data_IF_484296135645
#
_entry.id   IF_484296135645
#
_cell.length_a   1.000
_cell.length_b   1.000
_cell.length_c   1.000
_cell.angle_alpha   90.00
_cell.angle_beta   90.00
_cell.angle_gamma   90.00
#
_symmetry.space_group_name_H-M   'P 1'
#
loop_
_entity.id
_entity.type
_entity.pdbx_description
1 polymer ?
#
# COMPACT_ATOMS: atom_id res chain seq x y z
N UNK A 1 -77.48 63.82 -30.10
CA UNK A 1 -76.04 63.99 -29.01
C UNK A 1 -75.85 62.91 -28.06
N UNK A 2 -76.40 62.57 -27.80
CA UNK A 2 -76.07 61.18 -27.19
C UNK A 2 -75.97 59.57 -27.29
N UNK A 3 -75.64 59.30 -28.96
CA UNK A 3 -74.99 57.91 -29.07
C UNK A 3 -73.46 58.65 -30.02
N UNK A 4 -72.88 59.48 -29.66
CA UNK A 4 -71.76 60.46 -30.02
C UNK A 4 -70.64 60.35 -28.47
N UNK A 5 -71.41 60.37 -27.07
CA UNK A 5 -71.15 60.74 -26.17
C UNK A 5 -71.09 59.21 -25.67
N UNK A 6 -71.69 58.25 -26.25
CA UNK A 6 -71.54 56.43 -25.62
C UNK A 6 -70.41 56.34 -26.63
N UNK A 7 -70.04 56.49 -27.71
CA UNK A 7 -69.05 55.90 -28.48
C UNK A 7 -67.56 56.44 -27.75
N UNK A 8 -67.58 57.86 -27.84
CA UNK A 8 -66.48 58.23 -26.66
C UNK A 8 -65.97 57.82 -25.83
N UNK A 9 -66.61 57.10 -24.98
CA UNK A 9 -66.99 56.53 -23.61
C UNK A 9 -66.56 55.16 -23.79
N UNK A 10 -67.05 54.47 -24.61
CA UNK A 10 -66.37 52.52 -25.38
C UNK A 10 -65.27 52.89 -25.63
N UNK A 11 -64.78 54.16 -25.99
CA UNK A 11 -63.13 54.19 -26.92
C UNK A 11 -62.51 54.24 -25.62
N UNK A 12 -62.93 55.00 -24.98
CA UNK A 12 -61.80 55.42 -23.72
C UNK A 12 -62.22 53.98 -22.58
N UNK A 13 -62.60 53.22 -22.49
CA UNK A 13 -62.82 52.17 -22.04
C UNK A 13 -61.81 51.22 -22.25
N UNK A 14 -62.38 51.10 -23.74
CA UNK A 14 -61.25 50.19 -24.78
C UNK A 14 -60.02 50.44 -24.49
N UNK A 15 -59.41 51.50 -24.53
CA UNK A 15 -58.30 51.66 -24.32
C UNK A 15 -57.51 51.90 -22.92
N UNK A 16 -58.25 52.62 -22.31
CA UNK A 16 -58.08 51.53 -20.64
C UNK A 16 -57.49 50.21 -20.54
N UNK A 17 -58.61 49.01 -20.84
CA UNK A 17 -58.04 47.83 -20.91
C UNK A 17 -57.25 47.48 -21.81
N UNK A 18 -56.94 47.85 -23.06
CA UNK A 18 -55.56 47.52 -23.76
C UNK A 18 -54.39 47.97 -22.53
N UNK A 19 -54.21 49.18 -21.86
CA UNK A 19 -53.73 49.67 -21.17
C UNK A 19 -53.37 48.82 -19.85
N UNK A 20 -54.50 48.61 -19.00
CA UNK A 20 -54.06 47.47 -18.00
C UNK A 20 -53.74 45.89 -18.91
N UNK A 21 -54.47 45.54 -19.88
CA UNK A 21 -53.76 44.16 -20.64
C UNK A 21 -52.19 44.35 -20.45
N UNK A 22 -51.96 45.45 -20.66
CA UNK A 22 -50.52 45.62 -21.26
C UNK A 22 -49.36 45.69 -20.36
N UNK A 23 -50.10 45.94 -18.96
CA UNK A 23 -49.62 46.64 -17.58
C UNK A 23 -49.45 44.88 -17.30
N UNK A 24 -50.62 44.55 -17.16
CA UNK A 24 -50.26 43.04 -16.80
C UNK A 24 -49.81 42.15 -17.48
N UNK A 25 -49.17 41.70 -18.84
CA UNK A 25 -48.52 41.46 -19.59
C UNK A 25 -47.12 41.77 -18.55
N UNK A 26 -46.63 42.91 -18.75
CA UNK A 26 -45.53 43.14 -18.22
C UNK A 26 -45.03 43.05 -16.63
N UNK A 27 -46.05 42.85 -15.95
CA UNK A 27 -45.99 42.30 -14.31
C UNK A 27 -45.86 40.92 -14.08
N UNK A 28 -46.45 39.63 -15.48
CA UNK A 28 -45.77 38.57 -15.77
C UNK A 28 -44.65 38.09 -16.59
N UNK A 29 -44.46 39.39 -16.88
CA UNK A 29 -42.81 39.12 -17.59
C UNK A 29 -41.90 39.23 -16.67
N UNK A 30 -42.13 40.08 -16.08
CA UNK A 30 -41.20 40.33 -14.39
C UNK A 30 -41.59 39.22 -13.66
N UNK A 31 -42.07 38.88 -13.11
CA UNK A 31 -42.67 37.92 -12.25
C UNK A 31 -42.02 36.76 -12.61
N UNK A 32 -41.91 36.29 -14.18
CA UNK A 32 -40.87 35.01 -14.65
C UNK A 32 -39.58 35.22 -14.78
N UNK A 33 -39.48 36.57 -14.99
CA UNK A 33 -37.71 37.27 -14.55
C UNK A 33 -37.07 36.67 -13.07
N UNK A 34 -37.93 37.40 -12.39
CA UNK A 34 -37.81 37.42 -10.94
C UNK A 34 -37.78 35.59 -10.27
N UNK A 35 -38.47 34.82 -10.43
CA UNK A 35 -38.74 33.23 -10.78
C UNK A 35 -37.29 32.66 -10.88
N UNK A 36 -36.85 32.92 -12.37
CA UNK A 36 -35.44 32.84 -12.93
C UNK A 36 -34.40 32.70 -12.04
N UNK A 37 -34.13 34.24 -11.58
CA UNK A 37 -32.97 34.80 -10.53
C UNK A 37 -33.46 33.89 -9.25
N UNK A 38 -34.60 33.57 -8.58
CA UNK A 38 -34.62 32.87 -7.76
C UNK A 38 -34.12 31.59 -7.69
N UNK A 39 -34.42 30.97 -9.03
CA UNK A 39 -33.82 29.57 -9.00
C UNK A 39 -32.33 29.59 -9.31
N UNK A 40 -31.70 30.18 -10.22
CA UNK A 40 -30.57 30.69 -9.97
C UNK A 40 -29.42 31.25 -8.91
N UNK A 41 -29.71 32.36 -7.94
CA UNK A 41 -29.30 31.79 -6.71
C UNK A 41 -29.45 30.74 -5.62
N UNK A 42 -30.63 29.97 -5.78
CA UNK A 42 -30.48 28.90 -4.75
C UNK A 42 -29.08 27.97 -5.45
N UNK A 43 -29.38 28.00 -6.75
CA UNK A 43 -28.37 26.89 -7.25
C UNK A 43 -27.12 27.45 -6.43
N UNK A 44 -26.50 28.92 -6.91
CA UNK A 44 -25.46 29.70 -6.00
C UNK A 44 -25.25 29.65 -4.15
N UNK A 45 -26.52 29.59 -4.20
CA UNK A 45 -26.43 29.16 -2.39
C UNK A 45 -26.15 27.65 -2.16
N UNK A 46 -26.51 26.50 -3.12
CA UNK A 46 -26.82 25.22 -2.48
C UNK A 46 -24.71 25.44 -3.04
N UNK A 47 -24.20 25.28 -4.17
CA UNK A 47 -22.48 25.40 -4.60
C UNK A 47 -22.18 26.07 -3.32
N UNK A 48 -22.39 27.17 -2.71
CA UNK A 48 -21.49 27.65 -1.78
C UNK A 48 -22.02 26.84 0.13
N UNK A 49 -22.88 26.04 -0.38
CA UNK A 49 -22.80 25.58 1.20
C UNK A 49 -22.15 24.27 1.11
N UNK A 50 -22.12 23.63 -0.04
CA UNK A 50 -21.35 22.60 -0.41
C UNK A 50 -19.96 22.52 -0.56
N UNK A 51 -19.59 24.12 -0.92
CA UNK A 51 -17.91 24.28 -0.97
C UNK A 51 -17.41 24.36 0.82
N UNK A 52 -19.10 25.43 1.83
CA UNK A 52 -18.46 25.45 2.96
C UNK A 52 -18.02 24.27 4.32
N UNK A 53 -19.13 23.28 3.44
CA UNK A 53 -18.86 21.72 4.03
C UNK A 53 -17.56 20.64 3.55
N UNK A 54 -17.32 21.00 2.37
CA UNK A 54 -15.89 20.30 1.89
C UNK A 54 -14.71 21.44 3.00
N UNK A 55 -15.08 22.57 3.05
CA UNK A 55 -13.79 23.56 3.98
C UNK A 55 -13.95 23.43 5.29
N UNK A 56 -15.12 22.47 5.50
CA UNK A 56 -15.14 22.23 7.24
C UNK A 56 -14.29 20.72 7.71
N UNK A 57 -13.99 19.81 6.30
CA UNK A 57 -12.88 18.73 6.51
C UNK A 57 -11.69 18.96 6.75
N UNK A 58 -10.72 18.11 7.76
CA UNK A 58 -9.85 18.55 7.98
C UNK A 58 -8.78 18.35 6.81
N UNK A 59 -7.82 19.09 6.97
CA UNK A 59 -7.02 18.84 5.64
C UNK A 59 -6.17 18.05 6.08
N UNK A 60 -4.51 17.24 5.14
CA UNK A 60 -4.01 16.23 5.93
C UNK A 60 -2.87 17.18 6.93
N UNK A 61 -2.67 18.34 6.53
CA UNK A 61 -1.83 19.40 7.48
C UNK A 61 -2.47 19.73 8.72
N UNK A 62 -3.72 19.11 8.82
CA UNK A 62 -4.60 19.59 10.30
C UNK A 62 -4.40 18.68 10.99
N UNK A 63 -4.67 17.30 10.24
CA UNK A 63 -4.00 16.19 10.66
C UNK A 63 -2.67 15.94 11.35
N UNK A 64 -1.78 16.51 10.77
CA UNK A 64 -0.69 15.85 11.27
C UNK A 64 -0.51 17.23 12.55
N UNK A 65 -0.94 18.61 12.52
CA UNK A 65 -1.29 19.39 13.56
C UNK A 65 -1.65 18.61 14.80
N UNK A 66 -2.91 17.50 14.60
CA UNK A 66 -3.78 17.37 15.67
C UNK A 66 -3.02 15.46 15.92
N UNK A 67 -2.31 15.26 15.05
CA UNK A 67 -1.23 14.46 15.75
C UNK A 67 0.43 14.81 16.72
N UNK A 68 0.57 15.64 16.43
CA UNK A 68 1.56 16.75 17.09
C UNK A 68 1.33 17.06 18.54
N UNK A 69 -0.20 17.35 18.37
CA UNK A 69 -0.89 17.73 19.72
C UNK A 69 -0.56 16.37 20.87
N UNK A 70 -1.52 15.31 19.83
CA UNK A 70 -1.61 14.20 20.87
C UNK A 70 -0.45 13.68 21.34
N UNK A 71 1.05 14.30 20.56
CA UNK A 71 1.96 13.37 21.03
C UNK A 71 2.13 14.00 22.02
N UNK A 72 2.08 15.38 22.12
CA UNK A 72 2.08 16.43 23.39
C UNK A 72 1.68 15.48 24.79
N UNK A 73 0.24 15.55 24.37
CA UNK A 73 -0.81 15.09 25.57
C UNK A 73 -0.32 13.62 25.86
N UNK A 74 0.24 12.90 25.53
CA UNK A 74 1.12 11.42 25.87
C UNK A 74 2.02 11.35 26.72
N UNK A 75 2.76 12.76 26.45
CA UNK A 75 3.74 12.68 26.94
C UNK A 75 3.68 13.76 28.88
N UNK A 76 2.64 14.35 29.02
CA UNK A 76 2.13 14.96 29.81
C UNK A 76 3.03 14.90 31.01
N UNK A 77 3.11 13.21 31.48
CA UNK A 77 3.77 13.36 32.89
C UNK A 77 5.44 13.05 32.81
N UNK A 78 6.33 13.60 31.48
CA UNK A 78 7.31 13.39 31.24
C UNK A 78 7.93 14.86 31.90
N UNK A 79 9.09 14.29 32.40
CA UNK A 79 10.28 15.53 33.36
C UNK A 79 10.05 16.87 31.94
N UNK A 80 10.39 18.19 32.04
CA UNK A 80 10.64 19.34 31.15
C UNK A 80 11.35 19.01 30.04
N UNK A 81 12.63 18.93 30.39
CA UNK A 81 13.72 18.69 29.72
C UNK A 81 13.45 17.40 28.53
N UNK A 82 13.08 15.98 28.68
CA UNK A 82 12.64 14.88 27.94
C UNK A 82 11.81 15.54 27.21
N UNK A 83 10.33 16.36 27.76
CA UNK A 83 9.70 16.60 26.89
C UNK A 83 9.89 17.76 25.38
N UNK A 84 10.80 18.70 26.38
CA UNK A 84 11.31 19.81 25.23
C UNK A 84 11.86 18.88 24.16
N UNK A 85 12.76 18.54 24.21
CA UNK A 85 13.93 17.18 23.43
C UNK A 85 12.78 16.78 22.43
N UNK A 86 11.86 15.95 22.67
CA UNK A 86 11.12 15.09 22.29
C UNK A 86 9.84 16.35 21.18
N UNK A 87 9.79 17.19 21.96
CA UNK A 87 9.02 17.80 21.16
C UNK A 87 9.60 18.75 19.98
N UNK A 88 10.82 19.33 20.03
CA UNK A 88 11.43 19.09 19.03
C UNK A 88 11.65 18.47 17.76
N UNK A 89 12.00 17.40 18.28
CA UNK A 89 12.01 16.37 17.01
C UNK A 89 11.09 16.17 16.63
N UNK A 90 10.30 15.90 16.97
CA UNK A 90 8.17 15.75 16.37
C UNK A 90 7.86 17.09 15.79
N UNK A 91 8.19 18.03 15.91
CA UNK A 91 7.90 19.47 15.23
C UNK A 91 8.79 19.21 13.52
N UNK A 92 10.05 18.70 14.29
CA UNK A 92 10.79 18.96 13.09
C UNK A 92 9.92 17.61 11.77
N UNK A 93 9.69 16.69 12.39
CA UNK A 93 9.31 15.47 11.63
C UNK A 93 8.59 16.08 11.24
N UNK A 94 7.31 16.55 11.71
CA UNK A 94 6.16 17.07 10.64
C UNK A 94 5.97 18.16 10.21
N UNK A 95 6.94 18.83 10.37
CA UNK A 95 7.71 20.05 9.03
C UNK A 95 7.37 19.70 8.08
N UNK A 96 8.75 18.74 8.21
CA UNK A 96 9.02 18.10 7.02
C UNK A 96 7.96 16.87 6.09
N UNK A 97 7.04 16.81 7.17
CA UNK A 97 5.88 16.00 6.19
C UNK A 97 4.40 16.76 5.88
N UNK A 98 4.63 18.29 6.38
CA UNK A 98 3.70 19.13 5.48
C UNK A 98 4.43 19.69 4.86
N UNK A 99 5.74 19.78 4.47
CA UNK A 99 6.65 20.40 3.30
C UNK A 99 6.57 19.33 2.30
N UNK A 100 6.07 18.27 2.52
CA UNK A 100 6.52 17.17 1.68
C UNK A 100 5.16 17.29 0.63
N UNK A 101 3.63 17.19 1.87
CA UNK A 101 2.17 17.16 1.40
C UNK A 101 2.30 18.53 0.31
N UNK A 102 2.75 19.36 0.74
CA UNK A 102 2.54 20.46 0.09
C UNK A 102 3.53 20.57 -1.72
N UNK A 103 4.59 20.36 -1.58
CA UNK A 103 5.30 19.80 -2.57
C UNK A 103 4.40 19.05 -3.82
N UNK A 104 3.39 18.00 -3.19
CA UNK A 104 3.47 17.30 -3.99
C UNK A 104 1.51 17.23 -3.72
N UNK A 105 0.98 18.85 -3.77
CA UNK A 105 -0.03 18.68 -3.68
C UNK A 105 -0.95 17.72 -3.00
N UNK A 106 -0.41 17.52 -1.95
CA UNK A 106 -1.64 16.07 -1.65
C UNK A 106 -2.25 16.71 -0.31
N UNK A 107 -3.68 16.78 -0.28
CA UNK A 107 -4.65 17.69 0.54
C UNK A 107 -5.55 16.87 1.44
N UNK A 108 -5.82 15.44 0.67
CA UNK A 108 -7.07 14.49 1.22
C UNK A 108 -6.51 13.43 1.44
N UNK A 109 -7.00 12.74 1.98
CA UNK A 109 -6.56 11.25 2.65
C UNK A 109 -6.19 10.17 1.16
N UNK A 110 -7.71 10.85 0.47
CA UNK A 110 -7.77 10.05 -0.72
C UNK A 110 -6.38 10.47 -2.03
N UNK A 111 -5.68 11.70 -2.18
CA UNK A 111 -5.03 11.86 -2.21
C UNK A 111 -3.62 11.41 -1.89
N UNK A 112 -3.33 10.75 -0.96
CA UNK A 112 -2.37 10.19 -0.08
C UNK A 112 -2.37 8.74 -0.08
N UNK A 113 -3.39 8.28 -0.54
CA UNK A 113 -4.07 6.29 -0.68
C UNK A 113 -3.68 6.41 -2.24
N UNK A 114 -3.89 7.59 -2.71
CA UNK A 114 -3.43 7.51 -4.35
C UNK A 114 -2.08 7.03 -4.59
N UNK A 115 -1.37 8.42 -4.13
CA UNK A 115 0.21 8.55 -3.85
C UNK A 115 0.76 6.83 -3.31
N UNK A 116 0.35 6.65 -2.81
CA UNK A 116 0.80 5.31 -1.80
C UNK A 116 1.16 4.25 -2.72
N UNK A 117 -0.08 3.55 -3.38
CA UNK A 117 -0.84 2.90 -4.32
C UNK A 117 0.00 3.41 -5.57
N UNK A 118 0.35 4.57 -6.23
CA UNK A 118 1.12 4.58 -7.87
C UNK A 118 2.41 3.80 -7.58
N UNK A 119 3.19 5.09 -5.83
CA UNK A 119 4.49 3.95 -5.52
C UNK A 119 4.34 2.67 -5.72
N UNK A 120 3.67 2.22 -4.51
CA UNK A 120 3.82 0.70 -5.05
C UNK A 120 3.77 -0.16 -5.84
N UNK A 121 2.63 0.44 -7.00
CA UNK A 121 2.44 -0.03 -8.21
C UNK A 121 3.99 -0.10 -9.18
N UNK A 122 5.12 1.38 -8.95
CA UNK A 122 5.71 1.68 -9.50
C UNK A 122 6.89 0.71 -8.84
N UNK A 123 7.14 0.26 -7.51
CA UNK A 123 7.99 -0.50 -6.94
C UNK A 123 7.93 -1.98 -7.24
N UNK A 124 6.93 -2.23 -7.14
CA UNK A 124 6.51 -3.69 -6.46
C UNK A 124 6.82 -4.56 -8.11
N UNK A 125 7.17 -4.10 -9.55
CA UNK A 125 7.43 -4.91 -10.65
C UNK A 125 9.35 -4.80 -10.28
N UNK A 126 9.83 -3.84 -10.01
CA UNK A 126 11.24 -3.09 -9.89
C UNK A 126 11.90 -4.60 -8.48
N UNK A 127 11.17 -4.99 -7.30
CA UNK A 127 11.06 -5.78 -6.21
C UNK A 127 11.26 -7.21 -7.04
N UNK A 128 10.16 -7.70 -7.92
CA UNK A 128 9.85 -8.57 -8.06
C UNK A 128 11.04 -8.86 -9.29
N UNK A 129 11.47 -8.26 -10.21
CA UNK A 129 12.42 -8.37 -10.93
C UNK A 129 14.10 -8.73 -10.33
N UNK A 130 14.66 -8.02 -9.19
CA UNK A 130 15.17 -7.99 -8.16
C UNK A 130 15.88 -9.50 -7.93
N UNK A 131 14.38 -9.62 -6.97
CA UNK A 131 14.55 -10.80 -6.57
C UNK A 131 14.18 -12.34 -7.68
N UNK A 132 13.91 -12.04 -8.87
CA UNK A 132 14.10 -12.87 -9.89
C UNK A 132 15.84 -13.04 -10.57
N UNK A 133 16.03 -12.03 -10.69
CA UNK A 133 17.88 -11.83 -10.83
C UNK A 133 18.48 -12.39 -9.71
N UNK A 134 18.25 -11.98 -8.66
CA UNK A 134 18.92 -12.61 -7.37
C UNK A 134 18.85 -14.17 -7.58
N UNK A 135 17.78 -14.61 -7.80
CA UNK A 135 17.08 -16.13 -7.67
C UNK A 135 18.43 -17.00 -8.96
N UNK A 136 18.16 -16.47 -10.26
CA UNK A 136 18.66 -16.71 -11.20
C UNK A 136 20.50 -16.49 -10.36
N UNK A 137 20.90 -15.76 -10.41
CA UNK A 137 22.35 -15.71 -9.75
C UNK A 137 22.81 -16.76 -9.10
N UNK A 138 21.95 -17.08 -7.68
CA UNK A 138 21.91 -17.97 -6.93
C UNK A 138 21.85 -19.80 -7.77
N UNK A 139 20.93 -19.62 -8.74
CA UNK A 139 20.80 -20.40 -9.82
C UNK A 139 22.30 -21.23 -10.25
N UNK A 140 23.00 -19.52 -11.19
CA UNK A 140 24.23 -19.82 -11.83
C UNK A 140 25.21 -20.52 -10.75
N UNK A 141 25.69 -20.04 -9.75
CA UNK A 141 26.28 -20.48 -8.58
C UNK A 141 26.13 -21.88 -8.36
N UNK A 142 24.99 -22.29 -7.98
CA UNK A 142 25.00 -23.89 -8.27
C UNK A 142 25.22 -24.72 -8.80
N UNK A 143 24.63 -24.00 -9.99
CA UNK A 143 25.14 -24.97 -11.70
C UNK A 143 26.98 -24.68 -11.87
N UNK A 144 27.71 -24.04 -11.36
CA UNK A 144 29.38 -23.91 -11.23
C UNK A 144 29.58 -24.80 -10.24
N UNK A 145 29.00 -25.00 -9.07
CA UNK A 145 29.58 -25.98 -8.13
C UNK A 145 29.82 -27.13 -8.44
N UNK A 146 28.20 -27.65 -9.01
CA UNK A 146 27.37 -28.90 -9.77
C UNK A 146 28.31 -29.45 -10.47
N UNK A 147 28.50 -28.58 -11.73
CA UNK A 147 29.82 -28.52 -12.74
C UNK A 147 31.01 -29.00 -12.73
N UNK A 148 31.33 -28.55 -11.21
CA UNK A 148 32.83 -28.63 -10.77
C UNK A 148 32.87 -29.88 -10.09
N UNK A 149 31.87 -30.23 -9.37
CA UNK A 149 31.89 -31.38 -8.66
C UNK A 149 31.54 -32.83 -9.50
N UNK A 150 30.62 -32.48 -10.85
CA UNK A 150 30.56 -33.34 -11.62
C UNK A 150 32.03 -33.65 -12.72
N UNK A 151 32.72 -32.52 -12.84
CA UNK A 151 34.04 -32.85 -13.37
C UNK A 151 34.97 -33.68 -12.87
N UNK A 152 34.82 -33.13 -11.79
CA UNK A 152 35.91 -34.07 -10.50
C UNK A 152 35.89 -35.44 -10.12
N UNK A 153 34.42 -35.55 -10.40
CA UNK A 153 34.03 -37.46 -9.89
C UNK A 153 33.60 -37.95 -11.43
N UNK A 154 33.26 -37.53 -12.31
CA UNK A 154 33.37 -38.05 -13.79
C UNK A 154 34.02 -39.33 -13.67
N UNK A 155 35.73 -39.20 -13.51
CA UNK A 155 36.71 -40.87 -13.93
C UNK A 155 36.01 -41.35 -12.87
N UNK A 156 35.85 -41.66 -11.89
CA UNK A 156 35.38 -42.82 -10.87
C UNK A 156 34.15 -43.13 -11.24
N UNK A 157 33.10 -42.52 -11.86
CA UNK A 157 31.28 -42.65 -12.73
C UNK A 157 31.96 -43.91 -13.74
N UNK A 158 32.85 -43.31 -14.51
CA UNK A 158 33.54 -44.07 -15.94
C UNK A 158 34.26 -45.22 -15.69
N UNK A 159 35.14 -45.23 -14.57
CA UNK A 159 35.31 -46.45 -13.87
C UNK A 159 34.91 -47.49 -13.40
N UNK A 160 33.85 -47.21 -12.40
CA UNK A 160 32.76 -47.61 -12.48
C UNK A 160 31.60 -48.61 -13.81
N UNK A 161 31.38 -47.67 -14.30
CA UNK A 161 30.41 -48.27 -15.70
C UNK A 161 31.36 -48.96 -16.58
N UNK A 162 32.99 -49.18 -16.34
CA UNK A 162 34.02 -50.24 -17.23
C UNK A 162 33.92 -51.53 -16.41
N UNK A 163 33.48 -51.84 -15.02
CA UNK A 163 33.25 -53.03 -14.62
C UNK A 163 32.34 -53.74 -14.81
N UNK A 164 32.66 -55.19 -15.94
CA UNK A 164 32.31 -55.72 -16.39
C UNK A 164 31.44 -56.85 -14.94
N UNK A 165 32.27 -57.45 -14.09
CA UNK A 165 31.30 -58.36 -13.19
C UNK A 165 30.42 -57.63 -12.39
N UNK A 166 29.47 -57.89 -11.60
CA UNK A 166 28.16 -58.06 -10.85
C UNK A 166 29.48 -57.42 -9.14
N UNK A 167 29.70 -58.53 -9.00
CA UNK A 167 30.87 -58.25 -7.85
C UNK A 167 31.74 -57.25 -7.77
N UNK A 168 32.37 -57.18 -8.71
CA UNK A 168 33.53 -56.02 -8.93
C UNK A 168 32.83 -54.47 -8.49
N UNK A 169 31.57 -54.17 -9.37
CA UNK A 169 30.67 -53.29 -9.39
C UNK A 169 30.23 -52.96 -7.91
N UNK A 170 30.00 -54.23 -7.22
CA UNK A 170 29.25 -53.42 -6.08
C UNK A 170 30.31 -53.48 -4.67
N UNK A 171 31.10 -53.88 -4.84
CA UNK A 171 32.64 -53.51 -4.18
C UNK A 171 33.12 -52.06 -4.52
N UNK A 172 32.95 -51.53 -5.80
CA UNK A 172 33.22 -50.66 -6.21
C UNK A 172 32.82 -49.64 -5.73
N UNK A 173 31.41 -49.75 -5.78
CA UNK A 173 30.37 -48.69 -5.21
C UNK A 173 30.56 -48.59 -3.96
N UNK A 174 30.28 -49.37 -2.94
CA UNK A 174 30.77 -49.46 -1.67
C UNK A 174 31.99 -48.51 -1.45
N UNK A 175 32.85 -49.08 -1.97
CA UNK A 175 34.20 -48.04 -1.62
C UNK A 175 33.74 -46.80 -2.13
N UNK A 176 32.68 -46.24 -3.10
CA UNK A 176 33.49 -45.08 -3.67
C UNK A 176 31.23 -44.43 -2.88
N UNK A 177 30.92 -45.16 -2.61
CA UNK A 177 29.55 -44.20 -2.27
C UNK A 177 29.16 -43.17 -2.10
N UNK A 178 30.00 -42.31 -1.51
CA UNK A 178 30.04 -40.63 -1.29
C UNK A 178 30.32 -40.57 -2.50
N UNK A 179 31.32 -40.66 -2.93
CA UNK A 179 31.23 -40.37 -4.62
C UNK A 179 30.75 -39.78 -5.44
N UNK A 180 29.52 -41.33 -5.38
CA UNK A 180 28.87 -41.35 -6.99
C UNK A 180 27.70 -40.90 -6.33
N UNK A 181 27.57 -40.47 -4.79
CA UNK A 181 26.21 -39.91 -4.50
C UNK A 181 26.11 -38.53 -4.83
N UNK A 182 27.20 -38.30 -4.57
CA UNK A 182 28.09 -36.66 -4.89
C UNK A 182 27.51 -36.09 -5.96
N UNK A 183 28.26 -37.38 -7.16
CA UNK A 183 28.06 -36.88 -8.59
C UNK A 183 26.43 -37.43 -9.08
N UNK A 184 25.94 -37.75 -8.52
CA UNK A 184 24.14 -38.07 -8.44
C UNK A 184 23.46 -36.86 -8.47
N UNK A 185 23.69 -36.22 -7.33
CA UNK A 185 23.52 -35.04 -6.89
C UNK A 185 23.71 -33.64 -7.78
N UNK A 186 24.75 -34.14 -7.74
CA UNK A 186 25.75 -32.91 -8.88
C UNK A 186 24.58 -33.11 -10.38
N UNK A 187 24.79 -34.34 -11.08
CA UNK A 187 23.74 -34.51 -12.55
C UNK A 187 22.62 -33.88 -12.14
N UNK A 188 21.53 -34.06 -10.70
CA UNK A 188 20.37 -33.87 -10.83
C UNK A 188 20.06 -32.86 -10.68
N UNK A 189 21.02 -31.34 -9.94
CA UNK A 189 20.98 -30.09 -10.00
C UNK A 189 21.12 -29.94 -11.70
N UNK A 190 22.37 -30.04 -12.05
CA UNK A 190 22.82 -29.77 -13.35
C UNK A 190 21.61 -29.89 -14.32
N UNK A 191 21.01 -30.87 -14.35
CA UNK A 191 19.63 -31.27 -15.15
C UNK A 191 18.37 -30.61 -14.92
N UNK A 192 18.42 -30.22 -13.63
CA UNK A 192 17.17 -29.15 -12.81
C UNK A 192 17.02 -27.71 -13.17
N UNK A 193 18.67 -27.30 -13.21
CA UNK A 193 18.89 -26.09 -13.44
C UNK A 193 19.46 -25.22 -15.29
N UNK A 194 19.95 -26.45 -15.11
CA UNK A 194 20.71 -25.95 -16.77
C UNK A 194 19.96 -27.01 -17.56
N UNK A 195 19.72 -27.67 -17.34
CA UNK A 195 18.45 -28.78 -18.34
C UNK A 195 20.18 -29.62 -19.36
N UNK A 196 21.24 -29.77 -18.44
CA UNK A 196 22.04 -30.52 -19.39
C UNK A 196 23.34 -30.76 -18.14
N UNK A 197 23.99 -31.68 -18.32
CA UNK A 197 25.57 -31.62 -17.85
C UNK A 197 26.21 -31.08 -18.37
N UNK A 198 26.47 -30.73 -19.56
CA UNK A 198 27.46 -29.66 -20.14
C UNK A 198 26.84 -28.48 -20.10
N UNK A 199 27.98 -27.95 -19.65
CA UNK A 199 28.01 -26.57 -19.05
C UNK A 199 29.04 -25.35 -20.14
N UNK A 200 27.98 -24.78 -20.63
CA UNK A 200 28.94 -23.24 -21.06
C UNK A 200 29.15 -22.21 -20.09
N UNK A 201 29.83 -22.23 -19.25
CA UNK A 201 30.75 -21.57 -18.69
C UNK A 201 30.88 -19.89 -18.87
N UNK A 202 31.44 -19.49 -20.07
CA UNK A 202 31.70 -18.35 -20.65
C UNK A 202 30.07 -17.64 -20.99
N UNK A 203 28.75 -18.51 -21.26
CA UNK A 203 27.83 -17.74 -21.23
C UNK A 203 26.88 -17.85 -19.87
N UNK A 204 27.17 -18.31 -19.12
CA UNK A 204 26.91 -18.33 -17.37
C UNK A 204 27.67 -17.08 -16.89
N UNK A 205 28.71 -16.70 -17.18
CA UNK A 205 29.81 -16.01 -16.28
C UNK A 205 28.67 -14.70 -17.24
N UNK A 206 28.65 -14.39 -18.47
CA UNK A 206 28.35 -13.41 -19.12
C UNK A 206 26.60 -12.65 -18.56
N UNK A 207 26.05 -14.09 -18.56
CA UNK A 207 24.32 -13.77 -17.81
C UNK A 207 24.58 -13.18 -16.54
N UNK A 208 25.98 -14.15 -16.02
CA UNK A 208 25.95 -13.63 -14.35
C UNK A 208 26.08 -11.91 -14.31
N UNK A 209 27.12 -11.71 -14.87
CA UNK A 209 27.58 -10.14 -14.82
C UNK A 209 26.51 -9.22 -15.31
N UNK A 210 25.80 -9.67 -16.20
CA UNK A 210 24.28 -8.78 -17.02
C UNK A 210 23.45 -8.58 -15.88
N UNK A 211 23.20 -10.10 -15.29
CA UNK A 211 22.22 -9.78 -14.04
C UNK A 211 22.74 -9.19 -12.89
N UNK A 212 23.78 -8.93 -13.06
CA UNK A 212 24.50 -8.40 -11.93
C UNK A 212 24.45 -6.72 -11.73
N UNK A 213 24.60 -6.31 -12.89
CA UNK A 213 24.71 -4.68 -13.65
C UNK A 213 23.21 -4.32 -13.36
N UNK A 214 22.32 -5.26 -13.99
CA UNK A 214 20.63 -5.11 -14.08
C UNK A 214 20.31 -4.92 -12.51
N UNK A 215 20.50 -5.83 -11.88
CA UNK A 215 20.02 -5.82 -10.10
C UNK A 215 20.56 -4.55 -9.38
N UNK A 216 21.78 -4.21 -10.32
CA UNK A 216 22.87 -2.54 -9.19
C UNK A 216 21.56 -1.78 -9.87
N UNK A 217 21.28 -1.82 -11.00
CA UNK A 217 20.37 -0.56 -11.37
C UNK A 217 19.05 -0.50 -10.88
N UNK A 218 18.69 -1.32 -10.52
CA UNK A 218 17.17 -1.86 -9.95
C UNK A 218 17.02 -1.79 -8.82
N UNK A 219 18.31 -1.86 -8.18
CA UNK A 219 18.45 -1.15 -6.46
C UNK A 219 18.34 0.46 -6.68
N UNK A 220 19.75 1.21 -7.27
CA UNK A 220 19.25 2.60 -7.30
C UNK A 220 18.26 2.97 -7.48
N UNK A 221 16.98 2.51 -8.48
CA UNK A 221 15.90 2.82 -8.96
C UNK A 221 15.01 3.02 -7.86
N UNK A 222 15.26 1.29 -6.91
CA UNK A 222 14.29 1.90 -5.59
C UNK A 222 14.94 2.19 -4.17
N UNK A 223 16.01 2.62 -4.92
CA UNK A 223 16.71 3.98 -3.65
C UNK A 223 16.17 4.81 -3.79
N UNK A 224 16.04 5.15 -5.48
CA UNK A 224 15.70 6.70 -5.29
C UNK A 224 13.95 6.90 -5.20
N UNK A 225 12.77 5.73 -4.80
CA UNK A 225 11.58 5.80 -4.28
C UNK A 225 11.27 5.23 -2.97
N UNK A 226 12.32 5.29 -2.22
CA UNK A 226 12.51 4.48 -0.71
C UNK A 226 12.20 5.88 -0.17
N UNK A 227 12.73 7.15 -0.22
CA UNK A 227 12.23 8.43 0.55
C UNK A 227 10.82 8.75 0.74
N UNK A 228 10.20 8.78 -0.79
CA UNK A 228 8.80 9.03 -0.85
C UNK A 228 8.26 7.89 -0.51
N UNK A 229 8.36 6.81 -0.61
CA UNK A 229 7.63 5.75 0.14
C UNK A 229 7.65 5.71 1.41
N UNK A 230 8.66 5.81 2.34
CA UNK A 230 9.09 6.09 3.65
C UNK A 230 8.23 7.35 4.06
N UNK A 231 8.42 8.67 3.82
CA UNK A 231 7.57 9.72 3.83
C UNK A 231 5.98 9.85 3.91
N UNK A 232 5.52 9.27 2.58
CA UNK A 232 4.03 8.80 2.75
C UNK A 232 3.65 7.65 3.87
N UNK A 233 4.21 6.60 3.94
CA UNK A 233 3.53 5.78 5.28
C UNK A 233 3.75 6.41 6.59
N UNK A 234 4.83 7.38 6.44
CA UNK A 234 4.72 8.04 7.94
C UNK A 234 4.15 8.69 8.25
N UNK A 235 3.21 9.68 7.10
CA UNK A 235 2.25 10.51 6.86
C UNK A 235 1.20 9.69 7.30
N UNK A 236 0.74 8.74 6.41
CA UNK A 236 -0.61 8.03 6.73
C UNK A 236 -0.77 7.31 8.12
N UNK A 237 0.44 6.45 8.78
CA UNK A 237 0.50 6.40 10.26
C UNK A 237 0.11 7.18 10.92
N UNK A 238 0.56 8.46 11.00
CA UNK A 238 0.54 9.69 11.87
C UNK A 238 -1.38 9.89 11.76
N UNK A 239 -1.61 10.00 10.21
CA UNK A 239 -3.20 10.44 9.94
C UNK A 239 -4.11 9.50 10.91
N UNK A 240 -3.46 8.02 10.60
CA UNK A 240 -4.22 6.83 11.25
C UNK A 240 -4.15 6.90 13.00
N UNK A 241 -3.25 7.40 13.35
CA UNK A 241 -3.05 7.57 15.19
C UNK A 241 -4.11 8.81 15.34
N UNK A 242 -4.26 9.71 14.62
CA UNK A 242 -5.56 10.81 14.83
C UNK A 242 -6.80 10.53 14.70
N UNK A 243 -6.90 9.47 13.39
CA UNK A 243 -8.07 8.96 13.25
C UNK A 243 -9.05 7.97 14.37
N UNK A 244 -8.19 7.14 14.64
CA UNK A 244 -8.31 5.86 15.28
C UNK A 244 -9.16 6.87 16.75
N UNK A 245 -7.90 7.63 17.24
CA UNK A 245 -8.68 8.83 18.51
C UNK A 245 -9.63 9.34 18.36
N UNK A 246 -10.26 9.88 17.03
CA UNK A 246 -11.34 10.72 17.08
C UNK A 246 -12.23 9.49 17.37
N UNK A 247 -12.21 8.17 16.67
CA UNK A 247 -12.97 7.63 16.50
C UNK A 247 -13.71 7.11 17.93
N UNK A 248 -12.76 6.98 18.78
CA UNK A 248 -12.58 6.21 20.32
C UNK A 248 -13.52 7.16 21.50
N UNK A 249 -13.37 8.46 20.77
CA UNK A 249 -14.01 9.81 21.51
C UNK A 249 -15.18 9.85 21.01
N UNK A 250 -15.77 9.60 19.93
CA UNK A 250 -16.91 9.98 19.79
C UNK A 250 -17.98 8.97 20.11
N UNK A 251 -19.02 10.19 20.68
CA UNK A 251 -20.19 9.71 21.63
C UNK A 251 -20.97 8.47 21.31
N UNK A 252 -21.09 7.19 21.22
CA UNK A 252 -21.09 5.77 20.89
C UNK A 252 -19.94 5.00 20.26
N UNK A 253 -18.65 5.52 20.25
CA UNK A 253 -17.71 4.23 19.24
C UNK A 253 -17.61 3.88 20.59
N UNK A 254 -17.77 2.12 20.29
CA UNK A 254 -17.28 1.02 20.66
C UNK A 254 -16.03 1.19 20.95
N UNK A 255 -15.28 1.53 21.95
CA UNK A 255 -13.97 0.92 21.84
C UNK A 255 -13.52 -0.22 21.65
N UNK A 256 -12.73 -0.94 20.52
CA UNK A 256 -12.08 -2.16 20.22
C UNK A 256 -11.84 -2.40 21.71
N UNK A 257 -12.54 -3.82 22.14
CA UNK A 257 -12.17 -4.43 23.36
C UNK A 257 -10.53 -5.16 23.07
N UNK A 258 -9.99 -3.75 23.88
CA UNK A 258 -8.82 -4.55 23.54
C UNK A 258 -8.92 -6.07 24.20
N UNK A 259 -8.51 -6.76 23.83
CA UNK A 259 -8.52 -8.79 24.07
C UNK A 259 -7.46 -7.90 25.24
N UNK A 260 -7.42 -8.38 26.44
CA UNK A 260 -6.36 -8.25 27.57
C UNK A 260 -5.36 -9.47 26.92
N UNK A 261 -3.91 -8.66 26.66
CA UNK A 261 -2.89 -9.60 26.59
C UNK A 261 -2.84 -10.62 27.58
N UNK A 262 -3.61 -10.27 28.99
CA UNK A 262 -3.71 -11.19 29.65
C UNK A 262 -4.76 -12.37 29.14
N UNK A 263 -5.89 -11.83 29.03
CA UNK A 263 -6.99 -12.89 28.32
C UNK A 263 -5.94 -14.05 27.54
N UNK A 264 -5.59 -13.52 26.11
CA UNK A 264 -4.47 -14.25 25.41
C UNK A 264 -3.76 -14.84 26.31
N UNK A 265 -3.12 -15.02 27.33
CA UNK A 265 -1.63 -15.48 28.14
C UNK A 265 -2.92 -16.25 28.75
N UNK A 266 -3.92 -16.82 29.34
CA UNK A 266 -4.57 -17.30 30.30
C UNK A 266 -5.28 -18.37 29.45
N UNK A 267 -5.50 -18.00 28.21
CA UNK A 267 -6.22 -19.09 27.35
C UNK A 267 -4.96 -19.57 26.74
N UNK A 268 -3.98 -19.32 26.78
CA UNK A 268 -2.57 -20.29 25.99
C UNK A 268 -2.29 -20.87 27.19
N UNK A 269 -2.14 -20.51 28.39
CA UNK A 269 -1.76 -21.19 29.74
C UNK A 269 -2.77 -22.31 29.59
N UNK A 270 -4.08 -22.20 29.73
CA UNK A 270 -5.22 -22.88 29.59
C UNK A 270 -4.73 -23.99 28.42
N UNK A 271 -4.78 -23.66 27.58
CA UNK A 271 -3.97 -24.55 25.94
C UNK A 271 -2.86 -25.68 26.27
N UNK A 272 -2.11 -25.00 27.46
CA UNK A 272 -0.65 -26.04 27.12
C UNK A 272 -1.01 -26.75 29.02
N UNK A 273 -1.69 -26.47 29.42
CA UNK A 273 -2.44 -27.50 30.83
C UNK A 273 -3.42 -28.88 29.99
N UNK A 274 -4.21 -28.39 29.46
CA UNK A 274 -5.14 -29.74 28.34
C UNK A 274 -4.21 -30.64 28.04
N UNK A 275 -3.27 -29.80 27.11
CA UNK A 275 -2.03 -30.94 26.16
C UNK A 275 -0.94 -31.75 27.23
N UNK A 276 -0.81 -31.14 28.45
CA UNK A 276 -0.02 -31.87 29.69
C UNK A 276 -0.99 -33.29 30.39
N UNK A 277 -2.30 -33.23 30.43
CA UNK A 277 -3.01 -33.97 30.65
C UNK A 277 -3.01 -35.45 29.73
N UNK A 278 -3.39 -34.72 28.91
CA UNK A 278 -3.53 -36.23 27.23
C UNK A 278 -2.21 -36.97 27.55
N UNK A 279 -1.10 -36.07 27.69
CA UNK A 279 0.36 -37.14 27.55
C UNK A 279 0.82 -37.65 29.12
N UNK A 280 -0.03 -37.67 29.92
CA UNK A 280 0.28 -38.56 31.41
C UNK A 280 -0.82 -39.78 31.30
N UNK A 281 -2.05 -39.33 30.38
CA UNK A 281 -2.75 -40.91 30.49
C UNK A 281 -2.54 -41.92 29.55
N UNK A 282 -1.62 -41.72 28.40
CA UNK A 282 -0.86 -42.70 27.47
C UNK A 282 0.30 -43.56 28.08
N UNK A 283 0.91 -43.19 29.08
CA UNK A 283 2.22 -43.81 29.92
C UNK A 283 1.91 -45.26 30.62
N UNK A 284 0.35 -45.14 31.27
CA UNK A 284 -0.36 -46.24 32.70
C UNK A 284 -0.78 -47.82 32.13
N UNK A 285 -1.03 -47.62 30.99
CA UNK A 285 -1.32 -48.95 30.14
C UNK A 285 -0.41 -49.69 29.22
N UNK A 286 0.77 -50.22 30.02
CA UNK A 286 1.72 -51.16 29.24
C UNK A 286 2.24 -52.31 29.86
#
# INVERSE_FOLDING_TARGET
MEKRGVETFLGNLNRDIRAANSLMQSIRSAIRGLQRWIADLSVQKQRLLDALEKAKEPTLSDLLVDYFNLRNEQRSDWSVKAKLKCTVWDFEEIRQAVDYLKAHSLNTIEDLDTAISNLNQTAAPLRRQLKQNENRMRAIAQIKDAAAVHAKLKPIHDTFIKKNFKLAKDAYAAQHKDELDALNKAVRTLMKLNGSTAVNFSALDAEFSALQSGSAELRTQLETLQPDISALKNIRKYIDMVLNKQQLSAPGGKTPEKESVLKKLEEAKAAQTTKKTETKNHTQEL
#
